data_IF_004056483553
#
_entry.id   IF_004056483553
#
_cell.length_a   1.000
_cell.length_b   1.000
_cell.length_c   1.000
_cell.angle_alpha   90.00
_cell.angle_beta   90.00
_cell.angle_gamma   90.00
#
_symmetry.space_group_name_H-M   'P 1'
#
loop_
_entity.id
_entity.type
_entity.pdbx_description
1 polymer ?
#
# COMPACT_ATOMS: atom_id res chain seq x y z
N UNK A 1 25.58 7.25 36.14
CA UNK A 1 24.15 7.01 35.24
C UNK A 1 22.83 7.09 36.16
N UNK A 2 22.28 8.54 35.69
CA UNK A 2 21.10 9.03 36.69
C UNK A 2 19.90 7.71 36.22
N UNK A 3 18.97 7.27 36.64
CA UNK A 3 17.92 6.29 35.93
C UNK A 3 16.83 7.55 35.57
N UNK A 4 17.02 8.87 35.83
CA UNK A 4 16.11 9.75 34.81
C UNK A 4 16.20 9.54 33.43
N UNK A 5 17.28 9.00 32.87
CA UNK A 5 17.61 8.80 31.32
C UNK A 5 17.26 7.78 30.80
N UNK A 6 16.48 6.40 31.49
CA UNK A 6 15.81 5.51 30.61
C UNK A 6 14.75 5.06 30.35
N UNK A 7 14.04 6.02 30.27
CA UNK A 7 12.63 6.14 30.00
C UNK A 7 12.09 7.12 28.68
N UNK A 8 12.99 7.79 27.96
CA UNK A 8 12.77 8.38 26.85
C UNK A 8 13.79 7.95 25.91
N UNK A 9 14.12 6.79 25.94
CA UNK A 9 14.78 6.33 24.84
C UNK A 9 14.23 4.72 24.68
N UNK A 10 13.21 4.16 24.69
CA UNK A 10 13.18 2.88 24.37
C UNK A 10 12.51 2.63 23.24
N UNK A 11 13.67 2.34 21.98
CA UNK A 11 14.06 1.53 21.17
C UNK A 11 13.12 0.26 21.15
N UNK A 12 11.82 0.05 20.18
CA UNK A 12 11.17 -1.02 20.01
C UNK A 12 11.45 -1.82 18.94
N UNK A 13 12.30 -2.60 19.16
CA UNK A 13 12.43 -3.45 17.71
C UNK A 13 11.25 -4.03 17.25
N UNK A 14 10.90 -4.41 16.24
CA UNK A 14 9.71 -4.98 15.46
C UNK A 14 10.31 -5.85 14.30
N UNK A 15 10.03 -7.09 14.26
CA UNK A 15 10.57 -8.11 13.08
C UNK A 15 9.28 -7.90 12.38
N UNK A 16 9.06 -8.46 10.93
CA UNK A 16 7.83 -9.01 10.38
C UNK A 16 8.04 -10.41 9.86
N UNK A 17 7.73 -11.14 10.74
CA UNK A 17 7.52 -12.76 10.06
C UNK A 17 6.78 -13.45 9.56
N UNK A 18 6.62 -13.75 8.20
CA UNK A 18 5.55 -14.43 7.54
C UNK A 18 3.96 -13.62 7.94
N UNK A 19 4.37 -12.30 7.26
CA UNK A 19 3.33 -11.31 7.09
C UNK A 19 2.79 -10.92 8.94
N UNK A 20 3.26 -11.45 9.85
CA UNK A 20 3.00 -11.54 11.24
C UNK A 20 4.16 -10.19 11.92
N UNK A 21 3.96 -9.02 12.43
CA UNK A 21 4.73 -8.46 13.19
C UNK A 21 4.58 -9.20 15.07
N UNK A 22 6.05 -9.21 15.57
CA UNK A 22 6.00 -9.68 16.53
C UNK A 22 6.92 -8.74 17.45
N UNK A 23 6.23 -8.25 18.52
CA UNK A 23 6.98 -7.08 19.06
C UNK A 23 8.27 -8.01 20.39
N UNK A 24 9.48 -7.47 20.29
CA UNK A 24 10.47 -7.61 21.12
C UNK A 24 10.42 -7.52 22.10
N UNK A 25 11.22 -8.40 23.02
CA UNK A 25 10.93 -8.46 24.45
C UNK A 25 12.40 -7.22 24.42
N UNK A 26 12.46 -5.97 25.62
CA UNK A 26 13.63 -4.98 26.08
C UNK A 26 15.09 -5.80 25.87
N UNK A 27 16.10 -5.01 26.33
CA UNK A 27 17.40 -5.61 26.36
C UNK A 27 17.12 -6.27 28.03
N UNK A 28 16.25 -6.07 28.79
CA UNK A 28 16.49 -7.15 30.02
C UNK A 28 15.19 -7.86 29.68
N UNK A 29 14.69 -8.74 28.62
CA UNK A 29 14.28 -9.39 28.31
C UNK A 29 12.46 -9.22 28.76
N UNK A 30 12.65 -8.09 29.06
CA UNK A 30 10.80 -7.37 29.44
C UNK A 30 9.94 -7.72 28.68
N UNK A 31 8.78 -8.55 27.79
CA UNK A 31 7.84 -8.21 26.96
C UNK A 31 7.89 -6.43 26.90
N UNK A 32 6.91 -5.51 25.58
CA UNK A 32 7.24 -4.73 25.71
C UNK A 32 6.10 -4.55 24.82
N UNK A 33 4.79 -4.84 25.78
CA UNK A 33 3.43 -4.60 25.09
C UNK A 33 2.80 -5.59 25.49
N UNK A 34 1.51 -5.99 24.95
CA UNK A 34 0.33 -6.95 25.14
C UNK A 34 0.46 -8.37 24.51
N UNK A 35 1.91 -8.31 23.60
CA UNK A 35 2.66 -9.53 22.22
C UNK A 35 1.75 -9.72 21.36
N UNK A 36 0.74 -9.22 20.90
CA UNK A 36 -0.76 -9.93 20.44
C UNK A 36 0.04 -9.83 19.05
N UNK A 37 0.15 -10.63 18.49
CA UNK A 37 0.44 -11.36 17.07
C UNK A 37 -0.35 -10.27 15.87
N UNK A 38 -0.23 -9.09 15.26
CA UNK A 38 -0.83 -8.68 14.29
C UNK A 38 -0.46 -9.25 13.02
N UNK A 39 -1.92 -9.97 12.44
CA UNK A 39 -1.53 -10.27 10.80
C UNK A 39 -2.30 -9.30 10.23
N UNK A 40 -1.58 -8.28 9.47
CA UNK A 40 -1.30 -7.49 8.70
C UNK A 40 -2.12 -8.09 6.73
N UNK A 41 -1.47 -9.18 7.12
CA UNK A 41 -2.12 -9.54 5.45
C UNK A 41 -0.13 -9.01 4.46
N UNK A 42 0.67 -8.78 5.18
CA UNK A 42 1.93 -8.17 4.63
C UNK A 42 2.86 -9.46 3.88
N UNK A 43 3.16 -9.96 2.69
CA UNK A 43 4.46 -10.70 2.11
C UNK A 43 5.57 -10.92 2.61
N UNK A 44 5.83 -11.46 2.87
CA UNK A 44 7.53 -11.69 2.81
C UNK A 44 8.41 -10.86 2.43
N UNK A 45 8.22 -10.67 1.26
CA UNK A 45 9.17 -9.72 0.62
C UNK A 45 8.63 -8.70 -0.08
N UNK A 46 7.35 -7.59 0.79
CA UNK A 46 6.29 -6.84 -0.14
C UNK A 46 7.18 -5.41 -0.75
N UNK A 47 6.70 -5.14 -1.82
CA UNK A 47 6.88 -4.05 -2.97
C UNK A 47 5.63 -2.60 -1.96
N UNK A 48 5.98 -1.82 -2.06
CA UNK A 48 5.03 -0.22 -2.31
C UNK A 48 4.81 0.58 -3.22
N UNK A 49 3.38 0.05 -3.54
CA UNK A 49 2.95 0.44 -4.75
C UNK A 49 2.33 1.72 -4.42
N UNK A 50 2.14 2.71 -5.35
CA UNK A 50 1.34 3.98 -5.70
C UNK A 50 0.30 3.32 -6.37
N UNK A 51 -0.92 4.06 -6.07
CA UNK A 51 -2.14 3.72 -6.86
C UNK A 51 -3.09 4.84 -6.65
N UNK A 52 -3.29 5.33 -8.24
CA UNK A 52 -3.96 6.52 -8.42
C UNK A 52 -5.26 5.74 -8.66
N UNK A 53 -6.32 6.25 -7.87
CA UNK A 53 -7.75 5.62 -8.05
C UNK A 53 -8.72 6.97 -8.35
N UNK A 54 -8.29 7.46 -10.15
CA UNK A 54 -8.96 8.07 -10.89
C UNK A 54 -9.15 9.70 -10.25
N UNK A 55 -7.62 10.18 -9.66
CA UNK A 55 -7.90 11.28 -9.28
C UNK A 55 -7.88 11.66 -7.94
N UNK A 56 -8.36 12.74 -7.77
CA UNK A 56 -8.50 13.60 -6.10
C UNK A 56 -10.05 13.72 -6.47
N UNK A 57 -10.56 13.71 -5.02
CA UNK A 57 -11.79 14.85 -4.36
C UNK A 57 -12.52 12.98 -4.13
N UNK A 58 -13.87 13.68 -4.58
CA UNK A 58 -15.31 12.56 -4.26
C UNK A 58 -15.45 12.01 -5.75
N UNK A 59 -15.00 11.31 -6.49
CA UNK A 59 -15.21 10.72 -7.93
C UNK A 59 -15.78 9.07 -7.26
N UNK A 60 -16.78 8.22 -8.04
CA UNK A 60 -16.96 7.47 -7.28
C UNK A 60 -16.34 6.43 -7.61
N UNK A 61 -15.17 6.21 -8.73
CA UNK A 61 -14.51 4.95 -8.57
C UNK A 61 -13.82 5.01 -7.59
N UNK A 62 -12.84 6.16 -6.98
CA UNK A 62 -12.27 6.19 -5.84
C UNK A 62 -13.35 5.81 -4.44
N UNK A 63 -14.47 6.33 -4.24
CA UNK A 63 -15.37 5.83 -3.49
C UNK A 63 -15.77 4.51 -3.00
N UNK A 64 -16.18 3.69 -4.38
CA UNK A 64 -16.18 2.45 -4.57
C UNK A 64 -14.65 1.46 -4.14
N UNK A 65 -13.84 2.36 -4.38
CA UNK A 65 -12.24 1.24 -4.34
C UNK A 65 -12.30 1.61 -2.83
N UNK A 66 -12.52 2.36 -1.93
CA UNK A 66 -12.17 2.54 -0.81
C UNK A 66 -13.17 2.00 0.38
N UNK A 67 -14.41 1.82 -0.27
CA UNK A 67 -15.32 1.19 0.72
C UNK A 67 -15.81 -0.02 0.15
N UNK A 68 -15.07 -0.62 -0.77
CA UNK A 68 -14.94 -1.95 -0.96
C UNK A 68 -14.18 -3.08 -0.89
N UNK A 69 -13.19 -2.21 -0.67
CA UNK A 69 -11.71 -3.18 -0.32
C UNK A 69 -10.98 -3.42 -1.85
N UNK A 70 -11.01 -2.67 -2.68
CA UNK A 70 -10.25 -3.09 -4.35
C UNK A 70 -9.79 -1.70 -4.34
N UNK A 71 -8.78 -1.68 -5.35
CA UNK A 71 -8.19 -0.98 -6.29
C UNK A 71 -8.45 -1.01 -7.67
N UNK A 72 -9.07 -0.10 -8.92
CA UNK A 72 -9.45 -0.32 -10.22
C UNK A 72 -8.68 0.41 -11.09
N UNK A 73 -8.13 -0.37 -11.93
CA UNK A 73 -7.62 0.69 -13.22
C UNK A 73 -8.34 0.52 -14.66
N UNK A 74 -7.72 1.75 -15.54
CA UNK A 74 -8.54 1.70 -16.81
C UNK A 74 -7.75 0.90 -17.54
N UNK A 75 -7.22 1.18 -18.82
CA UNK A 75 -7.06 0.59 -20.00
C UNK A 75 -7.83 -0.45 -20.27
N UNK A 76 -9.17 -0.34 -20.23
CA UNK A 76 -9.89 -1.52 -20.98
C UNK A 76 -10.55 -1.13 -22.19
N UNK A 77 -9.33 -0.58 -22.82
CA UNK A 77 -9.41 -0.16 -24.20
C UNK A 77 -8.70 -1.54 -24.86
N UNK A 78 -8.29 -2.40 -24.05
CA UNK A 78 -7.11 -3.52 -24.68
C UNK A 78 -7.49 -4.52 -24.09
N UNK A 79 -9.14 -4.68 -23.87
CA UNK A 79 -9.85 -6.12 -23.51
C UNK A 79 -9.21 -6.99 -21.75
N UNK A 80 -9.99 -8.18 -21.63
CA UNK A 80 -9.49 -8.61 -20.47
C UNK A 80 -8.08 -9.47 -20.39
N UNK A 81 -7.61 -9.95 -21.93
CA UNK A 81 -6.91 -10.60 -22.16
C UNK A 81 -5.86 -9.55 -22.57
N UNK A 82 -4.65 -9.87 -21.46
CA UNK A 82 -3.36 -9.09 -22.16
C UNK A 82 -2.23 -9.79 -22.50
N UNK A 83 -1.56 -9.99 -23.54
CA UNK A 83 -0.75 -10.62 -23.62
C UNK A 83 0.17 -10.23 -24.60
N UNK A 84 1.66 -11.16 -25.15
CA UNK A 84 3.10 -10.67 -25.53
C UNK A 84 2.55 -9.65 -26.98
N UNK A 85 1.59 -9.91 -27.46
CA UNK A 85 0.93 -9.39 -29.14
C UNK A 85 0.00 -8.08 -28.82
N UNK A 86 -0.07 -7.64 -27.65
CA UNK A 86 -0.69 -6.78 -27.54
C UNK A 86 -0.21 -5.43 -27.97
N UNK A 87 -0.98 -4.90 -28.65
CA UNK A 87 -0.58 -3.43 -29.31
C UNK A 87 -0.99 -2.33 -28.25
N UNK A 88 0.24 -1.73 -27.56
CA UNK A 88 -0.21 -0.69 -26.35
C UNK A 88 0.46 0.55 -27.37
N UNK A 89 -0.82 1.35 -27.31
CA UNK A 89 -0.75 2.45 -27.92
C UNK A 89 0.26 3.41 -27.04
N UNK A 90 0.76 4.61 -27.28
CA UNK A 90 1.78 5.11 -26.33
C UNK A 90 1.20 5.61 -25.38
N UNK A 91 0.28 5.18 -24.58
CA UNK A 91 -0.97 6.18 -23.77
C UNK A 91 -0.07 5.23 -21.99
N UNK A 92 1.23 4.79 -21.82
CA UNK A 92 1.33 4.34 -20.58
C UNK A 92 0.89 2.95 -20.44
N UNK A 93 0.01 2.28 -20.62
CA UNK A 93 -1.01 1.28 -20.99
C UNK A 93 0.03 -0.15 -20.82
N UNK A 94 0.98 -0.22 -21.40
CA UNK A 94 2.17 -1.26 -21.17
C UNK A 94 2.88 -1.31 -19.80
N UNK A 95 3.53 0.00 -19.14
CA UNK A 95 3.66 -0.42 -17.97
C UNK A 95 3.23 0.00 -16.75
N UNK A 96 1.99 -0.15 -16.82
CA UNK A 96 0.58 0.06 -15.87
C UNK A 96 -0.07 -1.13 -15.48
N UNK A 97 -0.35 -2.05 -16.97
CA UNK A 97 -0.58 -3.05 -17.21
C UNK A 97 -0.24 -4.19 -16.51
N UNK A 98 1.68 -3.92 -16.85
CA UNK A 98 2.82 -5.12 -16.45
C UNK A 98 3.08 -4.55 -14.61
N UNK A 99 2.90 -3.68 -14.20
CA UNK A 99 2.74 -3.15 -12.86
C UNK A 99 1.64 -4.21 -12.29
N UNK A 100 0.41 -4.35 -12.91
CA UNK A 100 -0.73 -4.48 -12.25
C UNK A 100 -0.89 -5.78 -12.52
N UNK A 101 -0.60 -6.38 -13.49
CA UNK A 101 -0.68 -8.05 -13.41
C UNK A 101 0.45 -9.06 -13.44
N UNK A 102 1.68 -8.17 -13.61
CA UNK A 102 2.92 -9.19 -13.13
C UNK A 102 3.84 -9.26 -12.38
N UNK A 103 3.69 -7.82 -12.02
CA UNK A 103 4.57 -7.63 -10.67
C UNK A 103 4.20 -7.27 -9.65
N UNK A 104 2.68 -6.52 -8.98
CA UNK A 104 1.88 -6.63 -8.10
C UNK A 104 1.64 -7.93 -7.67
N UNK A 105 2.08 -8.41 -6.38
CA UNK A 105 1.47 -9.76 -5.77
C UNK A 105 0.73 -9.52 -4.32
N UNK A 106 0.10 -10.60 -4.42
CA UNK A 106 -0.42 -10.66 -2.75
C UNK A 106 0.59 -10.50 -1.81
N UNK A 107 -0.08 -9.59 -0.79
CA UNK A 107 1.21 -9.29 0.32
C UNK A 107 1.50 -7.96 -0.14
N UNK A 108 1.54 -7.70 -0.81
CA UNK A 108 2.50 -6.07 -1.36
C UNK A 108 1.55 -4.86 -0.47
N UNK A 109 2.08 -3.76 -0.57
CA UNK A 109 1.48 -2.82 0.04
C UNK A 109 1.07 -1.33 -0.76
N UNK A 110 -0.26 -1.21 -0.77
CA UNK A 110 -0.81 0.30 -1.72
C UNK A 110 -1.02 1.35 -0.73
N UNK A 111 -0.10 2.32 -1.58
CA UNK A 111 -0.70 3.62 -1.04
C UNK A 111 -1.30 4.23 -2.27
N UNK A 112 -2.69 4.57 -1.50
CA UNK A 112 -3.82 5.04 -2.47
C UNK A 112 -3.30 6.94 -2.69
N UNK A 113 -2.94 7.22 -3.86
CA UNK A 113 -2.49 8.70 -3.58
C UNK A 113 -3.59 9.83 -3.85
N UNK A 114 -3.55 10.73 -3.07
CA UNK A 114 -4.27 11.87 -3.20
C UNK A 114 -3.79 13.21 -3.90
N UNK A 115 -2.68 13.08 -4.40
CA UNK A 115 -1.81 14.07 -5.05
C UNK A 115 -0.55 13.63 -5.49
N UNK A 116 0.08 14.45 -6.24
CA UNK A 116 1.58 14.25 -6.13
C UNK A 116 2.55 13.88 -5.30
N UNK A 117 2.28 14.46 -4.11
CA UNK A 117 2.79 14.16 -2.96
C UNK A 117 2.36 13.29 -1.52
N UNK A 118 0.97 13.65 -1.64
CA UNK A 118 0.13 13.20 -0.33
C UNK A 118 -0.53 11.94 -0.36
N UNK A 119 -0.68 10.76 0.28
CA UNK A 119 -1.42 9.69 0.35
C UNK A 119 -2.40 9.52 0.95
N UNK A 120 -3.60 8.97 0.85
CA UNK A 120 -4.95 9.28 1.79
C UNK A 120 -5.48 7.80 2.42
N UNK A 121 -4.62 6.57 1.88
CA UNK A 121 -5.25 5.11 2.23
C UNK A 121 -3.72 4.56 2.03
N UNK A 122 -3.68 3.51 2.86
CA UNK A 122 -2.86 2.73 2.80
C UNK A 122 -3.47 1.18 3.15
N UNK A 123 -2.92 0.04 2.23
CA UNK A 123 -3.62 -0.90 2.05
C UNK A 123 -2.64 -2.67 2.12
N UNK A 124 -3.17 -3.41 1.92
CA UNK A 124 -2.46 -4.10 1.36
C UNK A 124 -3.20 -5.76 0.28
N UNK A 125 -2.73 -5.97 -0.42
CA UNK A 125 -3.15 -6.60 -2.08
C UNK A 125 -3.43 -8.04 -1.50
N UNK A 126 -4.45 -8.49 -1.41
CA UNK A 126 -5.55 -9.67 -0.98
C UNK A 126 -5.76 -10.61 -2.08
N UNK A 127 -5.77 -9.89 -3.51
CA UNK A 127 -6.52 -10.70 -4.53
C UNK A 127 -5.50 -10.74 -5.74
N UNK A 128 -5.67 -11.56 -6.30
CA UNK A 128 -4.99 -11.73 -7.83
C UNK A 128 -5.94 -10.34 -8.88
N UNK A 129 -5.15 -10.05 -9.94
CA UNK A 129 -6.10 -9.47 -10.66
C UNK A 129 -7.36 -9.96 -11.42
N UNK A 130 -8.70 -9.27 -11.04
CA UNK A 130 -9.93 -9.61 -11.72
C UNK A 130 -10.47 -8.53 -12.96
N UNK A 131 -10.89 -9.44 -14.00
CA UNK A 131 -11.77 -8.17 -15.22
C UNK A 131 -13.23 -8.53 -14.66
N UNK A 132 -14.19 -7.50 -14.25
CA UNK A 132 -15.12 -7.11 -14.38
C UNK A 132 -16.37 -6.00 -15.60
N UNK A 133 -16.86 -7.34 -16.14
CA UNK A 133 -17.89 -6.47 -17.19
C UNK A 133 -19.02 -5.57 -16.88
N UNK A 134 -19.22 -5.50 -15.27
CA UNK A 134 -20.49 -4.83 -15.01
C UNK A 134 -20.09 -3.66 -14.39
N UNK A 135 -18.89 -3.36 -14.45
CA UNK A 135 -17.93 -2.06 -14.35
C UNK A 135 -18.55 -1.01 -16.12
N UNK A 136 -18.56 0.37 -15.89
CA UNK A 136 -18.76 1.33 -17.25
C UNK A 136 -17.29 1.54 -17.59
N UNK A 137 -16.52 1.71 -16.40
CA UNK A 137 -15.19 1.61 -16.76
C UNK A 137 -14.23 0.99 -15.58
N UNK A 138 -12.78 1.21 -16.07
CA UNK A 138 -11.94 0.86 -14.47
C UNK A 138 -12.34 -0.65 -14.47
N UNK A 139 -12.29 -1.56 -15.64
CA UNK A 139 -13.07 -2.78 -14.95
C UNK A 139 -11.97 -3.70 -14.62
N UNK A 140 -10.47 -3.22 -14.39
CA UNK A 140 -9.40 -4.26 -13.90
C UNK A 140 -9.20 -4.25 -12.38
N UNK A 141 -9.44 -5.16 -11.46
CA UNK A 141 -9.93 -4.85 -10.29
C UNK A 141 -8.93 -5.81 -9.86
N UNK A 142 -7.94 -5.41 -8.52
CA UNK A 142 -7.48 -6.25 -7.45
C UNK A 142 -7.79 -5.94 -5.97
N UNK A 143 -8.21 -7.18 -5.17
CA UNK A 143 -9.12 -6.70 -3.52
C UNK A 143 -7.75 -6.19 -3.19
N UNK A 144 -8.30 -5.46 -2.01
CA UNK A 144 -7.29 -4.97 -1.11
C UNK A 144 -7.74 -4.88 0.59
N UNK A 145 -7.25 -5.31 1.48
CA UNK A 145 -7.47 -4.63 2.51
C UNK A 145 -6.90 -3.50 3.37
N UNK A 146 -7.77 -2.58 3.07
CA UNK A 146 -7.31 -1.26 3.32
C UNK A 146 -7.54 -0.96 5.25
N UNK A 147 -5.98 -0.68 5.61
CA UNK A 147 -5.55 -0.66 7.04
C UNK A 147 -5.70 0.33 7.39
N UNK A 148 -6.09 1.10 6.60
CA UNK A 148 -6.35 3.02 7.28
C UNK A 148 -6.61 3.79 6.07
N UNK A 149 -7.67 4.93 6.45
CA UNK A 149 -8.17 5.31 5.03
C UNK A 149 -8.46 6.65 5.63
N UNK A 150 -8.85 8.62 4.89
CA UNK A 150 -8.95 9.19 5.25
C UNK A 150 -7.78 9.98 5.91
N UNK A 151 -6.57 9.65 5.55
CA UNK A 151 -5.51 10.43 5.98
C UNK A 151 -4.62 11.41 4.57
N UNK A 152 -4.01 11.99 5.38
CA UNK A 152 -3.38 13.09 3.95
C UNK A 152 -1.90 13.21 4.97
N UNK A 153 -1.11 12.24 4.32
CA UNK A 153 0.15 12.25 4.73
C UNK A 153 0.85 12.37 3.31
N UNK A 154 1.83 13.04 3.46
CA UNK A 154 2.92 13.72 2.75
C UNK A 154 4.16 12.25 2.84
N UNK A 155 4.38 12.11 1.24
CA UNK A 155 5.38 11.09 1.48
C UNK A 155 6.82 11.20 0.51
N UNK A 156 6.78 12.55 0.47
CA UNK A 156 7.97 12.71 -0.66
C UNK A 156 9.57 12.58 -0.09
N UNK A 157 10.05 12.63 1.57
CA UNK A 157 11.02 12.44 1.64
C UNK A 157 11.44 10.65 1.68
N UNK A 158 10.23 10.55 2.51
CA UNK A 158 9.95 8.62 2.31
C UNK A 158 9.99 8.42 1.03
N UNK A 159 10.09 8.94 -0.28
CA UNK A 159 10.04 8.47 -1.62
C UNK A 159 11.19 9.20 -2.00
N UNK A 160 12.82 9.28 -1.50
CA UNK A 160 13.53 9.75 -1.98
C UNK A 160 13.62 11.10 -2.25
N UNK A 161 13.12 11.88 -1.55
CA UNK A 161 12.64 13.39 -1.83
C UNK A 161 12.12 13.68 -3.26
N UNK A 162 11.17 12.79 -3.59
CA UNK A 162 10.60 13.03 -5.47
C UNK A 162 9.27 13.23 -4.83
N UNK A 163 8.61 14.11 -5.83
CA UNK A 163 6.98 13.72 -6.06
C UNK A 163 6.17 12.03 -6.64
N UNK A 164 5.44 11.61 -6.06
CA UNK A 164 4.79 10.94 -7.18
C UNK A 164 4.36 11.12 -8.30
N UNK A 165 5.09 10.31 -9.49
CA UNK A 165 4.76 10.45 -11.23
C UNK A 165 3.13 10.21 -11.75
N UNK A 166 2.79 11.07 -12.13
CA UNK A 166 1.22 10.92 -12.98
C UNK A 166 1.30 9.17 -13.61
N UNK A 167 1.89 8.27 -13.50
CA UNK A 167 1.60 6.85 -13.62
C UNK A 167 0.70 6.43 -12.41
N UNK A 168 -0.27 5.79 -13.39
CA UNK A 168 -1.30 5.21 -12.36
C UNK A 168 -0.86 4.20 -11.30
N UNK A 169 -0.34 3.67 -11.66
CA UNK A 169 0.09 2.16 -10.46
C UNK A 169 1.95 2.12 -10.83
N UNK A 170 2.46 2.74 -10.20
CA UNK A 170 4.28 2.61 -10.15
C UNK A 170 4.87 2.14 -8.87
N UNK A 171 6.13 1.52 -8.58
CA UNK A 171 6.52 1.25 -7.45
C UNK A 171 7.10 2.58 -6.57
N UNK A 172 6.66 2.88 -5.29
CA UNK A 172 7.51 3.95 -4.60
C UNK A 172 8.80 3.20 -4.23
N UNK A 173 9.94 4.63 -3.67
CA UNK A 173 10.94 4.25 -3.03
C UNK A 173 10.61 3.84 -1.66
N UNK A 174 9.38 3.94 -0.87
CA UNK A 174 8.78 4.21 0.30
C UNK A 174 9.01 2.88 0.84
N UNK A 175 9.86 2.69 1.86
CA UNK A 175 9.89 1.20 2.56
C UNK A 175 8.84 0.36 3.12
N UNK A 176 8.66 -0.16 3.54
CA UNK A 176 8.07 -1.07 4.69
C UNK A 176 7.68 -0.86 5.35
N UNK A 177 9.10 -0.35 6.48
CA UNK A 177 9.06 -0.12 7.28
C UNK A 177 8.50 1.35 7.70
N UNK A 178 8.59 2.08 6.18
CA UNK A 178 8.14 3.89 6.25
C UNK A 178 6.63 3.70 6.52
N UNK A 179 6.12 2.59 5.68
CA UNK A 179 4.84 2.35 5.93
C UNK A 179 3.77 2.16 6.96
N UNK A 180 4.87 1.39 7.57
CA UNK A 180 4.37 0.85 9.13
C UNK A 180 4.42 1.72 10.25
N UNK A 181 5.22 2.55 10.02
CA UNK A 181 5.77 4.20 11.06
C UNK A 181 4.43 4.46 10.84
N UNK A 182 4.12 5.05 9.82
CA UNK A 182 3.03 5.57 9.27
C UNK A 182 1.36 5.36 9.93
N UNK A 183 1.39 4.10 9.90
CA UNK A 183 0.23 3.34 10.17
C UNK A 183 0.25 2.93 11.45
N UNK A 184 1.70 3.02 12.44
CA UNK A 184 1.51 3.16 14.21
C UNK A 184 1.21 4.47 14.67
N UNK A 185 1.75 5.69 13.60
CA UNK A 185 1.29 7.07 14.34
C UNK A 185 0.24 7.02 13.99
N UNK A 186 -0.69 6.77 13.06
CA UNK A 186 -2.21 7.36 12.51
C UNK A 186 -3.06 6.54 13.60
N UNK A 187 -2.82 5.22 13.36
CA UNK A 187 -3.57 3.91 13.80
C UNK A 187 -2.85 2.86 14.55
N UNK A 188 -2.79 3.34 16.12
CA UNK A 188 -1.98 2.66 16.91
C UNK A 188 -2.70 1.32 17.00
N UNK A 189 -4.07 1.27 17.03
CA UNK A 189 -4.52 -0.13 17.41
C UNK A 189 -5.06 -0.83 16.70
N UNK A 190 -4.29 -1.15 15.09
CA UNK A 190 -4.13 -1.93 14.31
C UNK A 190 -2.90 -2.70 14.99
N UNK A 191 -2.25 -2.31 16.28
CA UNK A 191 -0.81 -2.98 16.83
C UNK A 191 -1.18 -4.00 17.94
#
# INVERSE_FOLDING_TARGET
FSEENTESTREIEYELHDGVFKEFCDKAGTPIGSGKNVDLGIGKSPTVWKVSLEGTGNNPTRTDCLQNGHIRIGWDNYGEAITDTTDYSNDGGRTVLNAFYNRMQIGDIIMSCYSSKTIDAIGVVTGEPEWHDDYPNYKRLRKVKWLIQGMNEDVVDLNAGKTMTLSTVYKLSVTVSDALQILRKLNPAIF
#
